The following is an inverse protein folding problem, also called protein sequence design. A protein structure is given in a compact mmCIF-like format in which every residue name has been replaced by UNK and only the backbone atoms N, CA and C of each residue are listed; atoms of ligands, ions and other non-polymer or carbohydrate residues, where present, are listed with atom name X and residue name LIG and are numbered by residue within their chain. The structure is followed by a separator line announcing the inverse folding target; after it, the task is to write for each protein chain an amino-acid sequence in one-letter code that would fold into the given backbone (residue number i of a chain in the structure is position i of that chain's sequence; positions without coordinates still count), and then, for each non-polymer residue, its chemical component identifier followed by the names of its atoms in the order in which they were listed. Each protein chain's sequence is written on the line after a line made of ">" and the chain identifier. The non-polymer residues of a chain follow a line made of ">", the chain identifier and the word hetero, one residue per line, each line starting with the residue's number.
data_IF_133703349902
#
_entry.id   IF_133703349902
#
_cell.length_a   1.000
_cell.length_b   1.000
_cell.length_c   1.000
_cell.angle_alpha   90.00
_cell.angle_beta   90.00
_cell.angle_gamma   90.00
#
_symmetry.space_group_name_H-M   'P 1'
#
loop_
_entity.id
_entity.type
_entity.pdbx_description
1 polymer ?
#
# COMPACT_ATOMS: atom_id res chain seq x y z
N UNK A 1 -44.54 46.98 14.03
CA UNK A 1 -42.82 46.66 14.78
C UNK A 1 -41.90 47.02 13.69
N UNK A 2 -41.06 47.57 14.52
CA UNK A 2 -39.93 47.91 14.16
C UNK A 2 -38.72 47.25 13.19
N UNK A 3 -38.08 48.11 12.06
CA UNK A 3 -37.59 47.03 11.01
C UNK A 3 -36.18 46.90 11.01
N UNK A 4 -35.70 47.93 12.15
CA UNK A 4 -34.31 47.51 12.91
C UNK A 4 -34.47 46.52 13.91
N UNK A 5 -35.53 45.65 14.40
CA UNK A 5 -35.28 44.81 14.74
C UNK A 5 -35.95 44.01 14.41
N UNK A 6 -36.20 43.67 13.63
CA UNK A 6 -36.57 42.50 12.30
C UNK A 6 -35.21 42.06 11.66
N UNK A 7 -34.56 43.18 11.11
CA UNK A 7 -33.29 42.75 10.48
C UNK A 7 -32.17 42.62 11.62
N UNK A 8 -31.57 42.64 12.67
CA UNK A 8 -31.02 41.98 13.87
C UNK A 8 -31.65 40.64 14.19
N UNK A 9 -32.66 40.39 14.20
CA UNK A 9 -33.37 38.86 14.55
C UNK A 9 -32.75 37.95 13.03
N UNK A 10 -33.36 38.60 11.69
CA UNK A 10 -32.86 37.71 10.70
C UNK A 10 -31.12 37.27 10.81
N UNK A 11 -30.32 38.05 10.76
CA UNK A 11 -29.28 38.29 11.22
C UNK A 11 -28.79 36.83 12.22
N UNK A 12 -29.83 37.29 13.56
CA UNK A 12 -29.04 36.37 14.69
C UNK A 12 -29.45 35.00 14.06
N UNK A 13 -30.69 35.10 13.61
CA UNK A 13 -30.89 32.98 12.93
C UNK A 13 -30.40 32.95 12.09
N UNK A 14 -29.41 33.70 11.54
CA UNK A 14 -28.82 33.33 10.12
C UNK A 14 -27.54 32.82 11.02
N UNK A 15 -26.89 33.19 11.91
CA UNK A 15 -25.50 33.12 12.27
C UNK A 15 -25.71 31.72 13.36
N UNK A 16 -26.78 31.60 13.93
CA UNK A 16 -27.32 30.56 14.60
C UNK A 16 -27.20 28.96 13.51
N UNK A 17 -28.26 29.19 12.59
CA UNK A 17 -27.93 28.35 11.43
C UNK A 17 -27.09 27.69 10.73
N UNK A 18 -25.95 28.72 10.63
CA UNK A 18 -24.44 28.39 10.19
C UNK A 18 -23.55 27.67 11.37
N UNK A 19 -24.21 27.92 12.33
CA UNK A 19 -23.01 27.25 13.67
C UNK A 19 -23.99 25.72 13.65
N UNK A 20 -24.87 25.41 12.81
CA UNK A 20 -25.60 23.88 13.20
C UNK A 20 -24.65 22.84 11.94
N UNK A 21 -24.09 23.23 11.33
CA UNK A 21 -23.28 22.66 10.08
C UNK A 21 -22.51 21.14 10.88
N UNK A 22 -23.06 20.27 10.89
CA UNK A 22 -22.22 18.91 11.68
C UNK A 22 -21.17 19.07 10.23
N UNK A 23 -20.36 18.90 10.65
CA UNK A 23 -19.19 18.66 9.55
C UNK A 23 -19.14 16.82 9.54
N UNK A 24 -19.13 17.10 8.26
CA UNK A 24 -19.21 15.29 7.79
C UNK A 24 -18.16 14.25 8.56
N UNK A 25 -18.76 13.54 9.00
CA UNK A 25 -17.89 12.47 10.17
C UNK A 25 -17.17 11.62 8.94
N UNK A 26 -15.92 11.99 9.30
CA UNK A 26 -14.64 11.44 8.68
C UNK A 26 -14.88 9.54 8.80
N UNK A 27 -14.71 8.97 7.43
CA UNK A 27 -15.12 7.66 7.56
C UNK A 27 -13.08 7.03 7.27
N UNK A 28 -12.70 8.92 8.28
CA UNK A 28 -11.27 7.89 7.78
C UNK A 28 -10.67 7.09 8.81
N UNK A 29 -10.02 5.83 8.43
CA UNK A 29 -9.35 4.88 9.12
C UNK A 29 -8.41 5.58 10.10
N UNK A 30 -7.86 4.34 11.07
CA UNK A 30 -6.95 5.07 12.03
C UNK A 30 -5.55 5.02 11.46
N UNK A 31 -4.34 5.82 11.47
CA UNK A 31 -3.08 6.23 11.40
C UNK A 31 -2.63 4.94 11.13
N UNK A 32 -2.01 4.01 9.56
CA UNK A 32 -0.89 3.08 9.81
C UNK A 32 -2.30 1.66 9.00
N UNK A 33 -3.92 1.61 9.37
CA UNK A 33 -4.56 1.16 8.85
C UNK A 33 -4.82 0.97 7.10
N UNK A 34 -4.27 1.92 6.16
CA UNK A 34 -4.45 2.45 4.98
C UNK A 34 -5.10 3.44 4.99
N UNK A 35 -5.24 4.09 3.82
CA UNK A 35 -5.71 5.69 3.65
C UNK A 35 -7.24 5.31 3.61
N UNK A 36 -8.01 4.45 2.90
CA UNK A 36 -9.13 4.07 2.62
C UNK A 36 -9.57 2.56 2.90
N UNK A 37 -10.60 2.52 3.88
CA UNK A 37 -11.34 1.10 4.34
C UNK A 37 -12.67 1.10 3.52
N UNK A 38 -12.76 0.55 2.50
CA UNK A 38 -14.05 0.69 1.76
C UNK A 38 -14.92 -0.86 1.99
N UNK A 39 -16.14 -0.54 2.58
CA UNK A 39 -17.27 -1.77 2.72
C UNK A 39 -18.38 -1.64 2.04
N UNK A 40 -18.73 -2.60 0.94
CA UNK A 40 -19.80 -2.85 0.22
C UNK A 40 -21.00 -1.86 1.28
N UNK A 41 -22.27 -1.76 0.73
CA UNK A 41 -23.46 -1.59 1.69
C UNK A 41 -23.73 -2.78 2.42
N UNK A 42 -24.14 -3.74 1.18
CA UNK A 42 -24.68 -5.18 1.99
C UNK A 42 -23.23 -6.36 2.16
N UNK A 43 -21.98 -5.49 2.71
CA UNK A 43 -21.23 -6.02 3.64
C UNK A 43 -20.48 -7.39 2.53
N UNK A 44 -20.90 -7.77 0.96
CA UNK A 44 -20.34 -8.62 0.17
C UNK A 44 -19.12 -8.02 -0.13
N UNK A 45 -18.65 -6.98 0.05
CA UNK A 45 -17.51 -6.74 -0.81
C UNK A 45 -16.55 -5.57 0.09
N UNK A 46 -15.53 -6.05 0.25
CA UNK A 46 -14.31 -4.72 0.91
C UNK A 46 -13.23 -4.26 0.14
N UNK A 47 -12.90 -3.20 0.10
CA UNK A 47 -11.42 -2.76 -0.11
C UNK A 47 -10.32 -2.25 0.84
N UNK A 48 -9.58 -2.14 1.08
CA UNK A 48 -8.81 -1.60 1.40
C UNK A 48 -7.68 -0.92 0.81
N UNK A 49 -7.33 0.52 0.34
CA UNK A 49 -6.84 0.95 -0.04
C UNK A 49 -4.78 1.03 0.73
N UNK A 50 -3.77 1.53 0.45
CA UNK A 50 -2.62 1.70 1.48
C UNK A 50 -1.76 2.32 0.46
N UNK A 51 -1.17 3.42 0.71
CA UNK A 51 0.09 3.63 0.00
C UNK A 51 1.30 3.38 1.05
N UNK A 52 2.47 3.07 0.28
CA UNK A 52 3.71 2.73 1.24
C UNK A 52 4.97 3.44 0.57
N UNK A 53 5.42 4.48 1.58
CA UNK A 53 6.48 4.96 0.52
C UNK A 53 7.70 4.75 1.40
N UNK A 54 8.94 4.70 1.43
CA UNK A 54 9.74 4.53 1.91
C UNK A 54 11.36 5.05 1.15
N UNK A 55 12.01 5.87 1.65
CA UNK A 55 13.25 6.56 1.25
C UNK A 55 14.34 5.92 2.09
N UNK A 56 15.39 5.97 1.17
CA UNK A 56 17.19 5.08 1.39
C UNK A 56 18.06 6.36 1.13
N UNK A 57 18.73 6.52 2.45
CA UNK A 57 20.04 6.82 1.81
C UNK A 57 21.16 5.99 2.37
N UNK A 58 22.29 6.24 1.82
CA UNK A 58 23.37 5.30 1.70
C UNK A 58 25.05 6.18 2.07
N UNK A 59 25.79 5.42 2.84
CA UNK A 59 26.72 6.12 2.57
C UNK A 59 27.80 4.81 3.34
N UNK A 60 28.87 5.11 2.02
CA UNK A 60 29.94 3.41 2.32
C UNK A 60 31.53 4.31 1.50
N UNK A 61 32.41 3.40 2.17
CA UNK A 61 33.36 3.91 1.77
C UNK A 61 34.19 2.31 2.29
N UNK A 62 35.81 2.12 1.67
CA UNK A 62 36.32 1.43 1.03
C UNK A 62 37.02 1.26 2.00
N UNK A 63 37.23 0.19 3.07
CA UNK A 63 38.29 -0.07 4.22
C UNK A 63 39.31 -0.70 4.47
N UNK A 64 39.43 -1.19 3.36
CA UNK A 64 41.14 -2.09 3.12
C UNK A 64 42.57 -1.37 3.24
N UNK A 65 42.30 0.05 3.30
CA UNK A 65 43.92 0.75 3.87
C UNK A 65 43.27 1.97 4.42
N UNK A 66 42.41 2.48 5.39
CA UNK A 66 41.86 3.37 5.72
C UNK A 66 40.61 3.59 5.38
N UNK A 67 40.08 4.77 5.57
CA UNK A 67 38.31 5.01 5.40
C UNK A 67 38.93 5.55 4.33
N UNK A 68 38.52 5.21 2.99
CA UNK A 68 38.98 5.73 1.41
C UNK A 68 37.45 5.88 0.28
N UNK A 69 37.76 6.64 -0.70
CA UNK A 69 36.43 6.68 -1.82
C UNK A 69 34.74 6.41 -1.38
N UNK A 70 34.83 7.80 -0.43
CA UNK A 70 33.20 7.83 0.39
C UNK A 70 32.31 7.92 -1.17
N UNK A 71 31.20 7.32 -0.70
CA UNK A 71 29.90 7.43 -1.77
C UNK A 71 28.64 7.06 -0.88
N UNK A 72 28.41 8.45 -1.39
CA UNK A 72 26.54 8.77 -0.94
C UNK A 72 26.10 8.34 -1.97
N UNK A 73 24.54 7.83 -1.62
CA UNK A 73 23.49 7.95 -2.47
C UNK A 73 22.01 7.96 -1.79
N UNK A 74 21.36 8.60 -2.40
CA UNK A 74 19.92 8.84 -2.07
C UNK A 74 18.99 8.48 -2.87
N UNK A 75 17.83 7.50 -2.86
CA UNK A 75 16.80 7.22 -3.98
C UNK A 75 15.15 6.98 -3.09
N UNK A 76 14.19 6.63 -3.55
CA UNK A 76 13.09 6.40 -3.69
C UNK A 76 13.19 4.86 -3.72
N UNK A 77 13.23 4.10 -2.46
CA UNK A 77 13.50 2.70 -2.44
C UNK A 77 11.97 1.81 -2.79
N UNK A 78 11.11 2.14 -2.32
CA UNK A 78 10.24 1.73 -2.63
C UNK A 78 9.07 2.88 -2.29
N UNK A 79 8.06 2.73 -3.25
CA UNK A 79 6.47 3.57 -3.55
C UNK A 79 5.54 2.65 -4.09
N UNK A 80 4.51 2.37 -3.40
CA UNK A 80 3.45 1.25 -3.90
C UNK A 80 2.45 1.70 -3.15
N UNK A 81 0.85 1.40 -4.10
CA UNK A 81 -0.10 1.29 -3.85
C UNK A 81 -0.55 -0.41 -3.91
N UNK A 82 -1.61 -0.46 -2.93
CA UNK A 82 -1.58 -1.41 -2.18
C UNK A 82 -3.36 -1.60 -2.22
N UNK A 83 -3.89 -2.60 -2.44
CA UNK A 83 -5.71 -2.86 -2.50
C UNK A 83 -5.86 -4.15 -2.45
N UNK A 84 -6.29 -4.08 -1.00
CA UNK A 84 -6.54 -5.37 -0.41
C UNK A 84 -7.99 -5.96 -0.13
N UNK A 85 -8.45 -6.85 -0.29
CA UNK A 85 -9.54 -6.62 0.55
C UNK A 85 -10.48 -8.60 -0.29
N UNK A 86 -12.17 -8.81 -0.40
CA UNK A 86 -12.45 -9.54 -0.76
C UNK A 86 -14.11 -9.08 -1.45
N UNK A 87 -14.44 -10.33 -2.42
CA UNK A 87 -15.16 -10.09 -3.53
C UNK A 87 -16.58 -11.20 -3.43
N UNK A 88 -17.78 -10.34 -3.46
CA UNK A 88 -18.62 -11.60 -2.84
C UNK A 88 -18.81 -12.50 -1.36
N UNK A 89 -17.20 -12.92 -1.02
CA UNK A 89 -17.70 -13.42 0.35
C UNK A 89 -15.99 -13.21 0.85
N UNK A 90 -16.09 -12.86 2.55
CA UNK A 90 -14.32 -13.02 2.87
C UNK A 90 -13.79 -14.53 2.29
N UNK A 91 -14.24 -15.34 1.89
CA UNK A 91 -13.53 -16.92 1.33
C UNK A 91 -13.03 -16.45 0.22
N UNK A 92 -12.97 -15.35 -0.77
CA UNK A 92 -12.66 -14.86 -1.65
C UNK A 92 -12.08 -13.93 -1.52
N UNK A 93 -10.76 -13.80 -1.42
CA UNK A 93 -9.78 -12.49 -1.35
C UNK A 93 -9.70 -12.20 -1.97
N UNK A 94 -8.60 -10.88 -2.25
CA UNK A 94 -7.78 -10.58 -3.97
C UNK A 94 -6.86 -9.49 -3.04
N UNK A 95 -5.58 -9.39 -3.92
CA UNK A 95 -4.34 -8.41 -3.69
C UNK A 95 -4.34 -7.73 -5.15
N UNK A 96 -3.94 -6.61 -5.21
CA UNK A 96 -3.43 -6.03 -6.23
C UNK A 96 -2.05 -4.99 -5.66
N UNK A 97 -1.25 -4.77 -6.19
CA UNK A 97 -0.12 -4.41 -5.20
C UNK A 97 0.87 -3.93 -6.72
N UNK A 98 1.18 -2.20 -6.59
CA UNK A 98 1.70 -1.50 -7.60
C UNK A 98 2.64 -0.72 -7.33
N UNK A 99 3.75 -0.85 -8.07
CA UNK A 99 4.83 -0.67 -8.00
C UNK A 99 5.25 1.18 -8.62
N UNK A 100 5.53 2.29 -7.65
CA UNK A 100 5.88 3.03 -8.03
C UNK A 100 7.46 3.46 -8.55
N UNK A 101 8.17 3.08 -7.79
CA UNK A 101 9.76 3.34 -7.84
C UNK A 101 10.37 2.76 -8.45
N UNK A 102 11.10 3.36 -9.12
CA UNK A 102 12.34 2.80 -10.21
C UNK A 102 13.12 1.90 -9.86
N UNK A 103 13.08 1.35 -8.60
CA UNK A 103 13.97 0.21 -8.29
C UNK A 103 12.49 -0.73 -8.16
N UNK A 104 11.30 -0.72 -7.83
CA UNK A 104 9.97 -1.77 -7.91
C UNK A 104 9.99 -1.98 -9.34
N UNK A 105 9.88 -0.96 -10.32
CA UNK A 105 9.60 -0.79 -12.09
C UNK A 105 10.35 -1.76 -13.20
N UNK A 106 12.05 -1.66 -12.22
CA UNK A 106 13.42 -2.43 -12.61
C UNK A 106 12.96 -4.10 -13.05
N UNK A 107 13.49 -4.39 -14.17
CA UNK A 107 13.44 -6.00 -14.85
C UNK A 107 12.70 -5.72 -16.10
N UNK A 108 12.39 -4.92 -16.67
CA UNK A 108 12.13 -4.94 -17.74
C UNK A 108 12.92 -6.06 -18.61
N UNK A 109 11.86 -7.23 -19.71
CA UNK A 109 12.46 -8.06 -20.41
C UNK A 109 11.81 -7.96 -21.43
N UNK A 110 12.85 -8.92 -22.75
CA UNK A 110 11.80 -9.07 -24.01
C UNK A 110 10.73 -9.83 -24.08
N UNK A 111 10.35 -10.64 -22.74
CA UNK A 111 9.46 -11.45 -22.36
C UNK A 111 7.94 -10.21 -22.08
N UNK A 112 8.27 -9.00 -21.69
CA UNK A 112 7.51 -8.17 -21.52
C UNK A 112 7.21 -7.16 -22.34
N UNK A 113 7.88 -7.17 -23.64
CA UNK A 113 7.99 -6.14 -24.70
C UNK A 113 8.56 -5.26 -24.20
N UNK A 114 9.75 -5.39 -22.95
CA UNK A 114 10.38 -4.26 -22.41
C UNK A 114 9.69 -3.32 -21.58
N UNK A 115 8.55 -3.77 -21.40
CA UNK A 115 7.43 -2.80 -20.68
C UNK A 115 8.26 -2.82 -18.52
N UNK A 116 8.31 -1.80 -18.03
CA UNK A 116 8.38 -1.59 -17.15
C UNK A 116 7.54 -2.74 -16.12
N UNK A 117 7.91 -3.19 -14.92
CA UNK A 117 7.56 -3.83 -13.77
C UNK A 117 6.45 -3.44 -12.44
N UNK A 118 5.23 -2.80 -13.05
CA UNK A 118 4.32 -2.05 -12.70
C UNK A 118 3.63 -3.05 -11.74
N UNK A 119 3.18 -4.09 -11.85
CA UNK A 119 2.36 -4.98 -11.45
C UNK A 119 3.46 -5.91 -10.12
N UNK A 120 3.26 -5.61 -8.83
CA UNK A 120 3.92 -6.76 -7.79
C UNK A 120 3.36 -7.79 -7.98
N UNK A 121 1.83 -7.75 -7.35
CA UNK A 121 1.19 -8.73 -6.90
C UNK A 121 -0.21 -8.61 -7.52
N UNK A 122 -0.80 -9.53 -8.54
CA UNK A 122 -2.05 -9.46 -8.70
C UNK A 122 -2.58 -10.83 -8.55
N UNK A 123 -3.72 -11.03 -7.42
CA UNK A 123 -3.67 -12.29 -7.17
C UNK A 123 -5.15 -12.83 -6.36
N UNK A 124 -5.89 -13.60 -6.81
CA UNK A 124 -7.33 -14.15 -6.44
C UNK A 124 -6.77 -15.16 -5.48
N UNK A 125 -7.62 -15.45 -4.24
CA UNK A 125 -7.22 -16.48 -3.21
C UNK A 125 -8.52 -16.62 -2.67
N UNK A 126 -9.07 -18.07 -3.07
CA UNK A 126 -10.52 -18.32 -2.79
C UNK A 126 -10.46 -19.46 -1.79
N UNK A 127 -10.35 -19.61 -0.40
CA UNK A 127 -10.53 -20.41 0.50
C UNK A 127 -12.11 -21.01 -0.01
N UNK A 128 -12.04 -22.50 -0.48
CA UNK A 128 -13.10 -23.23 -0.82
C UNK A 128 -13.40 -24.34 0.08
N UNK A 129 -12.30 -25.07 0.77
CA UNK A 129 -12.80 -26.03 1.57
C UNK A 129 -11.18 -26.47 3.02
N UNK A 130 -11.84 -26.10 3.70
CA UNK A 130 -11.18 -26.36 5.20
C UNK A 130 -9.81 -25.41 5.56
N UNK A 131 -8.60 -25.78 4.86
CA UNK A 131 -7.52 -25.28 4.96
C UNK A 131 -6.70 -24.99 3.32
N UNK A 132 -7.77 -25.97 2.23
CA UNK A 132 -6.90 -25.57 1.16
C UNK A 132 -7.58 -24.54 0.32
N UNK A 133 -6.77 -23.28 -0.44
CA UNK A 133 -6.94 -21.85 -0.53
C UNK A 133 -6.26 -21.96 -2.12
N UNK A 134 -7.03 -21.95 -3.21
CA UNK A 134 -6.30 -21.93 -4.28
C UNK A 134 -6.12 -20.26 -4.80
N UNK A 135 -5.00 -19.78 -5.29
CA UNK A 135 -4.69 -19.16 -5.58
C UNK A 135 -4.10 -19.12 -7.22
N UNK A 136 -4.75 -17.93 -7.92
CA UNK A 136 -4.73 -17.36 -9.46
C UNK A 136 -4.11 -16.07 -9.29
N UNK A 137 -2.92 -16.09 -10.46
CA UNK A 137 -2.47 -14.89 -10.64
C UNK A 137 -0.69 -14.46 -10.36
N UNK A 138 -0.49 -13.40 -9.86
CA UNK A 138 0.38 -13.07 -9.41
C UNK A 138 0.98 -12.61 -8.38
N UNK A 139 1.69 -13.68 -7.54
CA UNK A 139 2.34 -13.21 -6.39
C UNK A 139 3.55 -13.95 -6.16
N UNK A 140 3.86 -13.28 -4.71
CA UNK A 140 4.99 -13.77 -4.03
C UNK A 140 4.70 -15.70 -3.62
N UNK A 141 5.73 -16.04 -4.02
CA UNK A 141 5.55 -17.64 -3.65
C UNK A 141 6.48 -17.88 -2.34
N UNK A 142 5.72 -18.89 -1.90
CA UNK A 142 5.68 -19.31 -0.32
C UNK A 142 7.16 -20.57 -0.50
N UNK A 143 8.16 -19.96 -0.06
CA UNK A 143 9.40 -20.92 -0.95
C UNK A 143 10.41 -20.44 0.75
N UNK A 144 10.47 -19.11 0.84
CA UNK A 144 11.27 -18.77 2.01
C UNK A 144 10.43 -17.21 2.47
N UNK A 145 10.84 -17.45 4.22
CA UNK A 145 9.72 -16.82 5.54
C UNK A 145 10.15 -15.54 5.40
N UNK A 146 11.72 -15.28 5.12
CA UNK A 146 12.08 -14.03 4.95
C UNK A 146 11.44 -13.38 4.23
N UNK A 147 11.39 -13.75 2.81
CA UNK A 147 10.93 -13.23 1.42
C UNK A 147 9.21 -13.00 1.43
N UNK A 148 8.17 -14.04 2.45
CA UNK A 148 6.79 -13.96 2.40
C UNK A 148 6.78 -12.74 3.80
N UNK A 149 7.47 -12.32 4.57
CA UNK A 149 7.72 -11.45 5.66
C UNK A 149 7.19 -9.97 4.90
N UNK A 150 6.27 -8.88 5.08
CA UNK A 150 6.15 -8.19 3.93
C UNK A 150 7.65 -6.72 4.52
N UNK A 151 7.71 -6.63 3.07
CA UNK A 151 9.19 -5.54 3.20
C UNK A 151 9.15 -4.21 4.51
N UNK A 152 8.03 -3.97 4.41
CA UNK A 152 7.21 -3.04 5.19
C UNK A 152 7.60 -3.58 6.89
N UNK A 153 8.08 -4.70 7.72
CA UNK A 153 8.12 -5.15 8.70
C UNK A 153 9.01 -5.91 8.90
N UNK A 154 10.32 -5.42 8.11
CA UNK A 154 11.90 -6.20 8.11
C UNK A 154 12.68 -5.74 9.22
N UNK A 155 13.00 -6.22 10.27
CA UNK A 155 14.11 -5.56 11.26
C UNK A 155 15.27 -4.74 10.97
N UNK A 156 15.78 -5.50 9.83
CA UNK A 156 17.23 -4.74 9.29
C UNK A 156 16.22 -4.17 7.93
N UNK A 157 17.17 -2.69 7.19
CA UNK A 157 16.78 -1.90 5.91
C UNK A 157 16.78 -3.05 4.53
N UNK A 158 17.83 -4.36 4.22
CA UNK A 158 17.61 -5.21 3.53
C UNK A 158 17.63 -6.59 3.99
N UNK A 159 17.26 -7.43 3.08
CA UNK A 159 16.60 -8.93 3.27
C UNK A 159 18.36 -9.25 3.71
N UNK A 160 18.28 -10.86 3.72
CA UNK A 160 20.02 -11.68 3.92
C UNK A 160 20.24 -11.55 2.56
N UNK A 161 21.68 -11.77 2.60
CA UNK A 161 22.60 -12.15 0.96
C UNK A 161 21.60 -13.54 0.05
N UNK A 162 21.27 -14.28 1.49
CA UNK A 162 20.99 -15.80 1.28
C UNK A 162 19.18 -15.65 0.29
N UNK A 163 18.89 -14.82 0.86
CA UNK A 163 17.43 -14.26 0.27
C UNK A 163 17.59 -13.71 -1.10
N UNK A 164 18.69 -12.59 -1.33
CA UNK A 164 18.83 -11.92 -2.20
C UNK A 164 19.12 -12.90 -3.22
N UNK A 165 20.19 -14.36 -3.22
CA UNK A 165 20.65 -14.86 -4.21
C UNK A 165 19.61 -16.17 -4.17
N UNK A 166 18.76 -16.62 -3.43
CA UNK A 166 18.61 -18.19 -3.60
C UNK A 166 16.40 -17.87 -3.51
N UNK A 167 16.10 -16.85 -3.42
CA UNK A 167 14.86 -16.55 -3.75
C UNK A 167 14.11 -16.65 -4.80
N UNK A 168 13.08 -17.80 -4.67
CA UNK A 168 12.06 -17.82 -6.31
C UNK A 168 11.27 -16.59 -6.28
N UNK A 169 11.12 -15.50 -5.50
CA UNK A 169 10.77 -14.48 -5.50
C UNK A 169 9.02 -14.20 -6.14
N UNK A 170 9.06 -13.90 -7.05
CA UNK A 170 7.21 -13.96 -7.74
C UNK A 170 6.87 -14.79 -8.97
N UNK A 171 5.89 -15.07 -9.19
CA UNK A 171 5.70 -16.04 -10.34
C UNK A 171 4.24 -15.50 -10.47
N UNK A 172 3.39 -16.35 -11.94
CA UNK A 172 2.70 -16.48 -12.38
C UNK A 172 2.13 -17.95 -12.61
N UNK A 173 1.35 -17.92 -11.86
CA UNK A 173 0.20 -18.89 -11.89
C UNK A 173 -1.37 -19.61 -11.21
#
# INVERSE_FOLDING_TARGET
>A
MNLSLLRTTAISMFIFASLSTNAQNTNAPKFGKGLFNLIGKDSTWSMKVGLRFQTLATSNWDAQNGLSNPASSMMIRRSRLKFDGFAYSPKLKYKVELGLSNRDQSGASQYTSNAPRQILDAVLKWNFSGNFVLWLGQTKLPGNRERVISSANLQQVDRSLLNSRFTIDRDMG
#
